data_IF_749950963082
#
_entry.id   IF_749950963082
#
_cell.length_a   1.000
_cell.length_b   1.000
_cell.length_c   1.000
_cell.angle_alpha   90.00
_cell.angle_beta   90.00
_cell.angle_gamma   90.00
#
_symmetry.space_group_name_H-M   'P 1'
#
loop_
_entity.id
_entity.type
_entity.pdbx_description
1 polymer ?
#
# COMPACT_ATOMS: atom_id res chain seq x y z
N UNK A 1 -17.58 14.10 -8.72
CA UNK A 1 -16.58 13.51 -9.51
C UNK A 1 -16.46 12.01 -9.49
N UNK A 2 -16.62 10.87 -9.93
CA UNK A 2 -16.15 9.78 -10.34
C UNK A 2 -15.00 9.01 -11.12
N UNK A 3 -14.19 8.52 -10.02
CA UNK A 3 -13.02 8.37 -11.06
C UNK A 3 -13.11 7.03 -11.19
N UNK A 4 -11.82 6.81 -12.56
CA UNK A 4 -12.17 5.60 -12.91
C UNK A 4 -11.22 4.39 -11.84
N UNK A 5 -12.16 3.21 -11.36
CA UNK A 5 -11.42 1.96 -10.68
C UNK A 5 -10.65 1.72 -11.09
N UNK A 6 -9.61 2.03 -11.93
CA UNK A 6 -8.03 1.67 -12.30
C UNK A 6 -7.24 2.47 -11.56
N UNK A 7 -8.21 3.94 -11.30
CA UNK A 7 -6.90 4.99 -10.89
C UNK A 7 -6.47 4.13 -9.09
N UNK A 8 -5.60 4.54 -8.86
CA UNK A 8 -5.30 4.56 -7.31
C UNK A 8 -5.10 6.21 -6.86
N UNK A 9 -5.75 5.82 -5.50
CA UNK A 9 -6.13 7.07 -5.07
C UNK A 9 -5.26 6.19 -3.78
N UNK A 10 -3.81 7.04 -2.88
CA UNK A 10 -2.93 7.22 -1.84
C UNK A 10 -3.37 8.42 -1.45
N UNK A 11 -3.32 7.63 0.34
CA UNK A 11 -3.06 8.83 1.30
C UNK A 11 -2.24 8.16 2.31
N UNK A 12 -1.78 9.30 3.16
CA UNK A 12 -0.81 8.81 4.15
C UNK A 12 -2.01 8.73 5.68
N UNK A 13 -1.44 7.50 6.41
CA UNK A 13 -2.63 7.20 7.21
C UNK A 13 -2.21 8.10 8.53
N UNK A 14 -0.96 8.54 8.69
CA UNK A 14 -0.99 9.62 9.76
C UNK A 14 -1.38 11.06 10.11
N UNK A 15 -2.11 11.53 8.97
CA UNK A 15 -2.48 12.78 8.72
C UNK A 15 -3.98 12.51 9.50
N UNK A 16 -4.58 11.21 9.44
CA UNK A 16 -6.06 11.87 9.81
C UNK A 16 -5.87 10.16 10.82
N UNK A 17 -6.39 10.47 11.98
CA UNK A 17 -7.24 9.23 12.77
C UNK A 17 -8.14 8.38 12.31
N UNK A 18 -8.84 9.27 11.09
CA UNK A 18 -10.14 8.55 10.87
C UNK A 18 -10.13 7.55 10.01
N UNK A 19 -9.04 7.05 9.76
CA UNK A 19 -9.15 5.85 8.37
C UNK A 19 -10.32 5.61 7.38
N UNK A 20 -11.68 4.78 8.03
CA UNK A 20 -12.73 4.72 7.24
C UNK A 20 -12.83 5.91 6.34
N UNK A 21 -12.98 6.75 7.09
CA UNK A 21 -13.32 8.09 5.93
C UNK A 21 -12.69 8.49 4.79
N UNK A 22 -11.29 8.01 5.02
CA UNK A 22 -10.26 7.83 3.77
C UNK A 22 -10.51 6.42 3.10
N UNK A 23 -11.36 5.77 3.44
CA UNK A 23 -11.91 4.57 2.43
C UNK A 23 -13.10 5.00 1.70
N UNK A 24 -14.46 5.39 2.94
CA UNK A 24 -15.40 5.97 2.15
C UNK A 24 -14.86 6.56 0.88
N UNK A 25 -14.17 7.69 1.29
CA UNK A 25 -13.94 8.54 0.19
C UNK A 25 -12.99 7.73 -1.70
N UNK A 26 -12.95 7.03 -1.31
CA UNK A 26 -11.83 6.04 -2.55
C UNK A 26 -11.04 5.71 -2.37
N UNK A 27 -9.99 6.01 -1.74
CA UNK A 27 -8.34 5.53 -1.42
C UNK A 27 -8.66 3.81 -1.24
N UNK A 28 -7.73 3.69 -2.19
CA UNK A 28 -7.02 1.90 -1.90
C UNK A 28 -5.57 1.60 -1.56
N UNK A 29 -4.82 2.83 -1.37
CA UNK A 29 -3.34 2.97 -0.71
C UNK A 29 -3.06 3.68 0.05
N UNK A 30 -2.42 3.10 1.17
CA UNK A 30 -2.07 4.27 2.05
C UNK A 30 -0.46 4.43 2.11
N UNK A 31 0.46 3.83 1.00
CA UNK A 31 1.48 4.29 0.67
C UNK A 31 2.84 3.77 1.79
N UNK A 32 3.41 4.30 2.13
CA UNK A 32 5.01 3.88 2.84
C UNK A 32 4.12 4.07 4.44
N UNK A 33 4.08 3.42 5.07
CA UNK A 33 3.81 2.97 6.55
C UNK A 33 5.07 2.94 7.24
N UNK A 34 5.78 4.16 8.00
CA UNK A 34 6.99 3.08 8.72
C UNK A 34 6.72 2.76 10.19
N UNK A 35 6.57 2.25 10.97
CA UNK A 35 5.89 1.83 12.66
C UNK A 35 7.59 1.96 13.46
N UNK A 36 8.90 2.40 12.72
CA UNK A 36 10.20 2.32 13.40
C UNK A 36 10.83 4.12 13.29
N UNK A 37 10.14 4.63 12.61
CA UNK A 37 10.47 6.01 12.11
C UNK A 37 9.91 6.63 12.08
N UNK A 38 9.92 8.38 12.59
CA UNK A 38 8.80 9.16 12.04
C UNK A 38 9.14 9.70 10.74
N UNK A 39 7.53 10.35 10.68
CA UNK A 39 7.54 11.17 9.44
C UNK A 39 8.18 12.39 9.53
N UNK A 40 9.39 12.70 8.55
CA UNK A 40 10.17 13.89 8.86
C UNK A 40 9.78 14.98 8.29
N UNK A 41 9.02 14.71 7.40
CA UNK A 41 8.25 15.98 6.70
C UNK A 41 6.72 16.45 7.95
N UNK A 42 6.02 15.31 8.36
CA UNK A 42 4.89 15.81 9.39
C UNK A 42 5.06 15.01 10.58
N UNK A 43 6.20 16.12 11.72
CA UNK A 43 6.59 15.00 12.52
C UNK A 43 5.67 15.15 13.62
N UNK A 44 4.80 15.89 13.74
CA UNK A 44 3.77 15.69 14.57
C UNK A 44 2.84 14.67 14.20
N UNK A 45 2.87 14.23 13.61
CA UNK A 45 1.62 13.04 12.95
C UNK A 45 2.52 11.58 13.42
N UNK A 46 2.18 11.08 14.10
CA UNK A 46 2.80 9.73 14.15
C UNK A 46 1.74 8.40 13.47
N UNK A 47 2.97 7.85 13.19
CA UNK A 47 2.39 6.29 12.57
C UNK A 47 1.54 5.61 12.84
N UNK A 48 0.16 5.02 12.45
CA UNK A 48 -0.69 4.16 13.01
C UNK A 48 0.08 3.04 13.15
N UNK A 49 -0.70 2.49 14.15
CA UNK A 49 0.47 0.71 14.16
C UNK A 49 -0.03 0.16 13.17
N UNK A 50 0.56 -0.43 12.32
CA UNK A 50 -0.37 -1.99 11.43
C UNK A 50 -1.17 -2.39 11.52
N UNK A 51 -1.41 -2.80 12.86
CA UNK A 51 -2.51 -3.80 13.37
C UNK A 51 -3.36 -3.08 13.26
N UNK A 52 -3.39 -2.08 13.96
CA UNK A 52 -4.97 -1.20 14.43
C UNK A 52 -4.92 -0.19 12.62
N UNK A 53 -4.48 -0.09 12.30
CA UNK A 53 -4.82 -0.13 10.43
C UNK A 53 -5.76 -1.40 9.96
N UNK A 54 -4.92 -2.30 10.08
CA UNK A 54 -5.61 -3.45 9.10
C UNK A 54 -7.29 -3.68 10.16
N UNK A 55 -7.18 -3.51 11.23
CA UNK A 55 -8.24 -3.51 12.26
C UNK A 55 -9.29 -2.49 11.90
N UNK A 56 -9.43 -1.21 11.15
CA UNK A 56 -10.11 -0.16 10.64
C UNK A 56 -10.67 -0.70 9.46
N UNK A 57 -9.52 -1.39 8.77
CA UNK A 57 -9.90 -1.33 7.06
C UNK A 57 -10.59 -2.59 7.33
N UNK A 58 -10.35 -3.64 7.50
CA UNK A 58 -11.02 -4.80 8.51
C UNK A 58 -12.75 -4.54 8.63
N UNK A 59 -13.08 -3.71 8.92
CA UNK A 59 -14.45 -3.23 9.76
C UNK A 59 -15.17 -2.47 9.11
N UNK A 60 -14.70 -2.44 8.11
CA UNK A 60 -15.52 -1.70 6.82
C UNK A 60 -15.24 -2.86 5.18
N UNK A 61 -14.59 -4.11 5.60
CA UNK A 61 -15.01 -5.00 4.64
C UNK A 61 -13.72 -4.85 4.01
N UNK A 62 -12.70 -4.20 4.24
CA UNK A 62 -11.62 -4.11 3.14
C UNK A 62 -10.42 -4.98 3.64
N UNK A 63 -9.26 -5.91 3.19
CA UNK A 63 -8.30 -6.60 3.46
C UNK A 63 -6.72 -5.04 3.22
N UNK A 64 -5.52 -5.18 4.41
CA UNK A 64 -4.82 -4.86 4.09
C UNK A 64 -3.57 -5.53 3.73
N UNK A 65 -2.88 -5.60 2.33
CA UNK A 65 -2.19 -6.21 1.95
C UNK A 65 -0.84 -5.26 1.47
N UNK A 66 0.36 -6.15 1.71
CA UNK A 66 1.56 -4.87 1.40
C UNK A 66 1.88 -5.32 0.29
N UNK A 67 1.99 -4.10 -0.26
CA UNK A 67 2.81 -4.21 -1.67
C UNK A 67 4.43 -3.68 -2.03
N UNK A 68 4.88 -3.91 -3.23
CA UNK A 68 6.01 -3.61 -3.91
C UNK A 68 5.79 -2.24 -3.86
N UNK A 69 6.75 -1.24 -4.16
CA UNK A 69 6.74 0.45 -4.93
C UNK A 69 6.04 0.52 -5.95
N UNK A 70 6.19 -0.58 -6.83
CA UNK A 70 5.37 -0.65 -7.49
C UNK A 70 3.88 -1.66 -7.80
N UNK A 71 2.75 -1.01 -8.04
CA UNK A 71 1.69 -1.77 -7.82
C UNK A 71 1.65 -2.96 -8.72
N UNK A 72 0.63 -3.84 -8.10
CA UNK A 72 0.29 -5.20 -8.70
C UNK A 72 -0.21 -5.00 -10.08
N UNK A 73 -1.18 -4.23 -10.26
CA UNK A 73 -1.47 -4.49 -11.72
C UNK A 73 -0.77 -3.83 -12.69
N UNK A 74 0.27 -3.66 -12.54
CA UNK A 74 1.93 -3.11 -13.28
C UNK A 74 2.32 -4.68 -13.49
N UNK A 75 2.39 -5.58 -12.66
CA UNK A 75 3.51 -6.65 -12.62
C UNK A 75 2.51 -7.37 -12.84
N UNK A 76 1.50 -7.89 -13.03
CA UNK A 76 0.05 -8.71 -13.48
C UNK A 76 -0.42 -8.52 -14.75
N UNK A 77 -0.57 -6.97 -15.35
CA UNK A 77 -1.38 -7.03 -16.64
C UNK A 77 0.07 -5.76 -17.38
N UNK A 78 0.10 -4.85 -17.04
CA UNK A 78 1.51 -3.71 -17.50
C UNK A 78 2.92 -4.25 -17.23
N UNK A 79 3.21 -5.07 -17.21
CA UNK A 79 4.92 -5.69 -17.38
C UNK A 79 5.71 -5.05 -18.22
N UNK A 80 5.55 -4.86 -19.18
CA UNK A 80 6.11 -3.72 -20.15
C UNK A 80 6.64 -2.37 -19.61
N UNK A 81 5.94 -1.84 -18.65
CA UNK A 81 6.33 -0.83 -17.93
C UNK A 81 7.24 -0.77 -16.99
N UNK A 82 7.72 -2.04 -16.46
CA UNK A 82 8.70 -2.35 -15.57
C UNK A 82 10.06 -2.10 -16.40
N UNK A 83 11.01 -1.05 -15.53
CA UNK A 83 12.50 -1.32 -16.07
C UNK A 83 12.84 -2.70 -16.57
N UNK A 84 13.23 -2.96 -17.71
CA UNK A 84 14.39 -4.04 -17.93
C UNK A 84 15.63 -4.57 -17.04
N UNK A 85 16.08 -3.61 -16.34
CA UNK A 85 17.20 -3.99 -15.29
C UNK A 85 16.50 -4.69 -13.73
N UNK A 86 15.82 -3.89 -13.30
CA UNK A 86 14.45 -4.57 -12.42
C UNK A 86 13.45 -5.48 -12.27
N UNK A 87 13.32 -5.72 -13.80
CA UNK A 87 11.77 -6.91 -13.93
C UNK A 87 12.18 -8.10 -12.66
N UNK A 88 13.50 -8.61 -13.65
CA UNK A 88 13.23 -9.62 -12.72
C UNK A 88 13.55 -9.85 -11.09
N UNK A 89 14.07 -9.07 -10.42
CA UNK A 89 14.00 -8.71 -9.43
C UNK A 89 12.47 -8.63 -8.59
N UNK A 90 11.52 -7.72 -9.05
CA UNK A 90 10.48 -7.20 -9.04
C UNK A 90 9.71 -8.22 -8.90
N UNK A 91 9.54 -9.24 -10.14
CA UNK A 91 8.86 -10.63 -10.51
C UNK A 91 9.24 -11.54 -8.93
N UNK A 92 10.65 -11.80 -8.70
CA UNK A 92 11.09 -12.13 -7.75
C UNK A 92 10.50 -12.10 -6.19
N UNK A 93 9.80 -10.78 -6.09
CA UNK A 93 9.83 -10.16 -4.87
C UNK A 93 7.93 -10.35 -5.08
N UNK A 94 7.25 -10.43 -5.87
CA UNK A 94 6.14 -10.64 -5.94
C UNK A 94 5.44 -11.90 -6.02
N UNK A 95 4.27 -11.47 -5.70
CA UNK A 95 3.59 -12.78 -5.06
C UNK A 95 2.47 -13.07 -6.47
N UNK A 96 2.11 -14.34 -6.83
CA UNK A 96 1.05 -14.60 -7.72
C UNK A 96 0.24 -13.43 -8.24
N UNK A 97 -0.15 -12.72 -6.83
CA UNK A 97 -1.51 -11.73 -7.02
C UNK A 97 -0.73 -10.21 -6.95
N UNK A 98 0.68 -10.02 -7.23
CA UNK A 98 1.12 -8.65 -7.51
C UNK A 98 1.49 -8.50 -6.65
N UNK A 99 1.27 -8.64 -5.11
CA UNK A 99 1.45 -8.17 -4.00
C UNK A 99 2.35 -8.63 -3.44
N UNK A 100 3.41 -8.12 -2.33
CA UNK A 100 4.65 -8.53 -1.58
C UNK A 100 4.53 -10.13 -1.46
N UNK A 101 5.53 -10.80 -1.33
CA UNK A 101 5.35 -12.57 -1.36
C UNK A 101 5.67 -12.73 -0.09
N UNK A 102 5.58 -13.74 0.52
CA UNK A 102 6.12 -13.73 2.06
C UNK A 102 7.59 -14.01 2.36
N UNK A 103 8.34 -14.40 1.53
CA UNK A 103 9.94 -13.95 1.78
C UNK A 103 10.21 -12.59 2.03
N UNK A 104 9.61 -11.51 1.37
CA UNK A 104 9.89 -10.22 1.82
C UNK A 104 9.26 -10.00 2.73
N UNK A 105 7.86 -10.58 3.17
CA UNK A 105 7.20 -10.26 4.45
C UNK A 105 8.39 -10.77 5.79
N UNK A 106 8.76 -11.94 5.27
CA UNK A 106 9.62 -12.56 6.74
C UNK A 106 10.78 -11.64 7.23
N UNK A 107 11.38 -10.71 6.01
CA UNK A 107 12.24 -10.19 5.82
C UNK A 107 12.62 -8.41 6.70
N UNK A 108 10.86 -8.20 7.16
CA UNK A 108 10.40 -7.02 7.64
C UNK A 108 10.32 -7.54 9.20
#
# INVERSE_FOLDING_TARGET
>A
IILDPEISLQAPPNLHRRHISYLKAGINDWGGISPVTIDFINPQHEWPEIIKLNESCSSVGFKLLERLTVYPRFINKRSEYLDPGLRERILSMAGHDGFANEQVLEAI
#
